data_IF_257183646034
#
_entry.id   IF_257183646034
#
_cell.length_a   1.000
_cell.length_b   1.000
_cell.length_c   1.000
_cell.angle_alpha   90.00
_cell.angle_beta   90.00
_cell.angle_gamma   90.00
#
_symmetry.space_group_name_H-M   'P 1'
#
loop_
_entity.id
_entity.type
_entity.pdbx_description
1 polymer ?
#
# COMPACT_ATOMS: atom_id res chain seq x y z
N UNK A 1 -12.30 15.95 -27.59
CA UNK A 1 -11.64 14.35 -27.95
C UNK A 1 -12.52 13.14 -28.23
N UNK A 2 -13.02 13.14 -29.12
CA UNK A 2 -14.25 11.95 -29.30
C UNK A 2 -13.05 10.42 -28.83
N UNK A 3 -13.46 9.42 -28.31
CA UNK A 3 -12.86 8.51 -28.12
C UNK A 3 -13.16 7.38 -29.30
N UNK A 4 -12.03 6.78 -29.77
CA UNK A 4 -11.54 5.60 -30.54
C UNK A 4 -11.30 4.60 -30.64
N UNK A 5 -11.94 3.54 -31.29
CA UNK A 5 -11.73 2.11 -31.00
C UNK A 5 -10.21 1.95 -30.45
N UNK A 6 -9.24 2.39 -31.22
CA UNK A 6 -8.02 2.54 -30.89
C UNK A 6 -7.28 3.33 -29.76
N UNK A 7 -8.18 4.04 -28.84
CA UNK A 7 -8.06 4.95 -27.90
C UNK A 7 -9.00 5.13 -27.25
N UNK A 8 -9.83 4.25 -26.60
CA UNK A 8 -11.08 4.41 -25.76
C UNK A 8 -10.64 5.75 -24.83
N UNK A 9 -9.94 6.21 -24.36
CA UNK A 9 -10.11 7.42 -23.22
C UNK A 9 -10.98 8.41 -23.49
N UNK A 10 -12.09 8.15 -22.30
CA UNK A 10 -12.90 9.64 -22.20
C UNK A 10 -12.09 10.90 -21.95
N UNK A 11 -11.25 10.80 -21.55
CA UNK A 11 -11.04 12.23 -20.54
C UNK A 11 -9.48 11.79 -20.56
N UNK A 12 -8.20 12.82 -20.43
CA UNK A 12 -6.97 13.00 -19.45
C UNK A 12 -7.07 14.09 -18.48
N UNK A 13 -7.39 14.02 -17.17
CA UNK A 13 -7.37 15.54 -16.24
C UNK A 13 -5.87 15.41 -15.13
N UNK A 14 -5.37 16.36 -15.77
CA UNK A 14 -4.00 16.62 -15.42
C UNK A 14 -3.96 17.39 -14.16
N UNK A 15 -3.64 17.34 -13.30
CA UNK A 15 -3.21 18.15 -12.18
C UNK A 15 -1.69 18.64 -11.44
N UNK A 16 -1.43 19.49 -11.60
CA UNK A 16 -0.02 19.50 -11.23
C UNK A 16 0.16 20.59 -10.28
N UNK A 17 0.91 19.93 -9.27
CA UNK A 17 1.38 21.13 -8.08
C UNK A 17 1.09 21.09 -6.92
N UNK A 18 -0.03 19.98 -6.73
CA UNK A 18 -1.17 19.90 -5.95
C UNK A 18 -0.38 20.17 -4.36
N UNK A 19 -0.87 20.80 -3.71
CA UNK A 19 -0.42 21.06 -2.00
C UNK A 19 -1.36 21.13 -1.09
N UNK A 20 -1.76 20.08 -0.35
CA UNK A 20 -2.73 20.69 0.77
C UNK A 20 -1.77 20.26 2.56
N UNK A 21 -2.26 21.35 3.29
CA UNK A 21 -1.58 21.61 4.34
C UNK A 21 -2.27 21.80 5.53
N UNK A 22 -2.42 20.69 6.96
CA UNK A 22 -2.96 20.89 7.80
C UNK A 22 -2.73 20.66 9.45
N UNK A 23 -3.36 20.87 10.20
CA UNK A 23 -3.00 21.00 11.72
C UNK A 23 -2.22 19.43 11.68
N UNK A 24 -2.70 18.75 11.12
CA UNK A 24 -1.76 17.04 11.08
C UNK A 24 -0.54 16.73 10.13
N UNK A 25 -0.52 16.97 9.20
CA UNK A 25 -0.14 16.82 8.15
C UNK A 25 0.23 17.98 6.61
N UNK A 26 0.82 17.71 6.21
CA UNK A 26 1.65 18.23 4.73
C UNK A 26 1.69 17.27 3.90
N UNK A 27 0.69 17.56 2.64
CA UNK A 27 0.75 16.32 1.42
C UNK A 27 1.26 17.73 0.44
N UNK A 28 1.68 16.92 -0.34
CA UNK A 28 2.54 17.30 -1.94
C UNK A 28 2.40 16.29 -3.14
N UNK A 29 1.89 16.80 -3.84
CA UNK A 29 2.05 16.08 -5.26
C UNK A 29 2.10 16.66 -6.57
N UNK A 30 3.77 16.37 -7.14
CA UNK A 30 3.75 17.10 -8.50
C UNK A 30 2.96 16.85 -9.59
N UNK A 31 2.55 15.69 -10.16
CA UNK A 31 1.57 15.64 -11.05
C UNK A 31 0.66 14.46 -10.79
N UNK A 32 -0.59 14.86 -10.96
CA UNK A 32 -1.58 13.78 -11.19
C UNK A 32 -2.07 13.79 -12.37
N UNK A 33 -2.49 12.12 -12.72
CA UNK A 33 -3.03 11.89 -14.32
C UNK A 33 -3.94 11.14 -13.58
N UNK A 34 -5.33 11.40 -14.06
CA UNK A 34 -6.45 10.80 -14.10
C UNK A 34 -6.92 10.59 -15.44
N UNK A 35 -6.96 8.94 -16.14
CA UNK A 35 -7.04 8.33 -17.22
C UNK A 35 -8.17 8.03 -17.08
N UNK A 36 -9.44 8.23 -17.66
CA UNK A 36 -10.99 7.80 -17.71
C UNK A 36 -10.98 6.56 -18.98
N UNK A 37 -11.56 5.63 -19.03
CA UNK A 37 -11.92 4.72 -19.87
C UNK A 37 -13.19 4.45 -20.45
N UNK A 38 -13.49 4.34 -21.52
CA UNK A 38 -15.13 3.62 -22.13
C UNK A 38 -14.87 2.52 -22.29
N UNK A 39 -15.89 1.19 -21.49
CA UNK A 39 -15.81 0.37 -21.10
C UNK A 39 -14.68 -0.61 -21.89
N UNK A 40 -13.80 -0.45 -20.63
CA UNK A 40 -11.86 -0.98 -20.89
C UNK A 40 -12.23 -2.69 -20.86
N UNK A 41 -13.27 -3.12 -20.40
CA UNK A 41 -13.08 -4.91 -20.32
C UNK A 41 -13.54 -5.11 -22.17
N UNK A 42 -14.95 -4.64 -22.62
CA UNK A 42 -14.90 -4.79 -23.82
C UNK A 42 -13.89 -4.82 -24.75
N UNK A 43 -13.33 -3.74 -24.62
CA UNK A 43 -12.11 -3.59 -25.17
C UNK A 43 -10.60 -3.94 -25.20
N UNK A 44 -10.42 -4.62 -23.83
CA UNK A 44 -9.52 -5.47 -24.13
C UNK A 44 -8.43 -4.88 -23.09
N UNK A 45 -8.66 -3.49 -22.87
CA UNK A 45 -7.43 -2.63 -22.35
C UNK A 45 -7.11 -2.47 -21.40
N UNK A 46 -7.88 -2.98 -20.19
CA UNK A 46 -8.08 -2.95 -19.06
C UNK A 46 -8.52 -4.54 -18.12
N UNK A 47 -8.32 -5.33 -17.00
CA UNK A 47 -8.60 -5.85 -16.78
C UNK A 47 -10.12 -5.45 -16.11
N UNK A 48 -10.67 -3.87 -16.16
CA UNK A 48 -11.98 -4.07 -15.55
C UNK A 48 -12.03 -2.59 -14.28
N UNK A 49 -10.70 -2.05 -14.77
CA UNK A 49 -10.77 -0.40 -13.74
C UNK A 49 -11.21 0.14 -15.05
N UNK A 50 -12.10 1.20 -14.62
CA UNK A 50 -12.59 2.24 -15.30
C UNK A 50 -11.81 3.37 -15.50
N UNK A 51 -11.23 3.15 -14.11
CA UNK A 51 -10.01 5.15 -14.35
C UNK A 51 -8.53 4.15 -14.57
N UNK A 52 -7.88 4.94 -14.52
CA UNK A 52 -6.12 4.34 -14.30
C UNK A 52 -5.72 6.18 -13.80
N UNK A 53 -5.00 5.98 -12.54
CA UNK A 53 -4.74 7.33 -11.42
C UNK A 53 -3.29 6.65 -11.41
N UNK A 54 -2.60 8.04 -12.10
CA UNK A 54 -0.70 8.09 -11.97
C UNK A 54 -0.79 9.13 -11.01
N UNK A 55 0.38 8.62 -10.27
CA UNK A 55 0.48 9.81 -9.08
C UNK A 55 2.21 10.03 -9.25
N UNK A 56 2.61 11.42 -8.93
CA UNK A 56 4.52 10.93 -9.30
C UNK A 56 4.42 12.06 -8.17
N UNK A 57 5.55 11.45 -7.48
CA UNK A 57 5.96 12.52 -6.48
C UNK A 57 5.01 12.82 -5.63
N UNK A 58 3.95 11.76 -4.89
CA UNK A 58 3.53 11.75 -3.47
C UNK A 58 4.31 11.98 -2.31
N UNK A 59 4.55 13.16 -1.60
CA UNK A 59 4.67 12.95 -0.41
C UNK A 59 3.97 13.84 0.92
N UNK A 60 4.20 12.77 1.69
CA UNK A 60 3.00 13.09 2.64
C UNK A 60 3.93 13.80 4.18
N UNK A 61 4.25 14.46 4.61
CA UNK A 61 4.78 14.91 5.80
C UNK A 61 4.08 14.90 6.73
N UNK A 62 4.06 13.93 7.89
CA UNK A 62 2.85 14.17 9.44
C UNK A 62 3.67 14.39 10.51
N UNK A 63 3.04 15.61 11.40
CA UNK A 63 4.19 16.34 12.43
C UNK A 63 4.11 14.91 13.72
N UNK A 64 2.95 14.61 13.56
CA UNK A 64 2.99 13.55 15.18
C UNK A 64 2.10 12.29 14.40
N UNK A 65 2.83 10.74 15.15
CA UNK A 65 2.44 10.23 14.70
C UNK A 65 0.66 9.80 15.84
N UNK A 66 0.74 10.50 16.56
CA UNK A 66 -0.55 10.49 17.38
C UNK A 66 -1.94 11.33 16.78
N UNK A 67 -1.43 12.31 16.13
CA UNK A 67 -2.49 13.04 15.23
C UNK A 67 -2.33 12.74 13.66
N UNK A 68 -1.97 11.06 13.39
CA UNK A 68 -1.89 10.61 12.07
C UNK A 68 -3.47 11.13 11.44
N UNK A 69 -3.49 11.40 9.97
CA UNK A 69 -4.92 11.44 9.34
C UNK A 69 -5.83 10.12 9.55
N UNK A 70 -6.78 10.23 9.30
CA UNK A 70 -7.80 9.13 9.22
C UNK A 70 -7.96 8.65 7.78
N UNK A 71 -7.37 9.14 7.36
CA UNK A 71 -7.04 8.02 5.29
C UNK A 71 -5.91 7.62 5.44
N UNK A 72 -4.49 7.95 6.08
CA UNK A 72 -3.75 7.73 6.00
C UNK A 72 -3.92 6.44 7.08
N UNK A 73 -4.37 6.41 8.48
CA UNK A 73 -4.68 5.33 9.13
C UNK A 73 -5.50 4.11 8.64
N UNK A 74 -6.75 4.63 7.59
CA UNK A 74 -6.93 3.24 6.99
C UNK A 74 -6.45 2.71 5.78
N UNK A 75 -5.39 3.44 5.04
CA UNK A 75 -4.36 2.94 4.29
C UNK A 75 -3.39 2.43 5.25
N UNK A 76 -2.85 2.45 5.89
CA UNK A 76 -2.15 1.53 6.33
C UNK A 76 -2.71 0.37 6.97
N UNK A 77 -3.47 0.54 7.83
CA UNK A 77 -4.43 -0.83 7.99
C UNK A 77 -4.96 -1.53 7.18
N UNK A 78 -4.83 -1.28 5.74
CA UNK A 78 -5.30 -2.34 4.89
C UNK A 78 -3.82 -2.82 4.06
N UNK A 79 -2.95 -1.96 4.16
CA UNK A 79 -1.69 -2.19 3.83
C UNK A 79 -1.11 -3.31 5.38
N UNK A 80 -1.31 -2.96 5.94
CA UNK A 80 -1.10 -4.62 7.06
C UNK A 80 -1.43 -5.40 6.91
N UNK A 81 -2.94 -5.36 6.47
CA UNK A 81 -4.10 -6.69 6.85
C UNK A 81 -3.84 -7.35 5.19
N UNK A 82 -3.24 -6.54 4.22
CA UNK A 82 -2.24 -7.27 2.78
C UNK A 82 -1.57 -8.12 3.20
N UNK A 83 -0.47 -7.63 3.66
CA UNK A 83 0.77 -7.86 3.77
C UNK A 83 0.81 -9.21 4.88
N UNK A 84 -0.22 -9.11 5.94
CA UNK A 84 -0.57 -9.92 6.66
C UNK A 84 -1.40 -11.37 6.63
N UNK A 85 -2.14 -11.25 5.95
CA UNK A 85 -3.40 -11.74 5.38
C UNK A 85 -3.65 -12.47 3.75
N UNK A 86 -2.53 -11.65 2.84
CA UNK A 86 -2.78 -11.83 1.52
C UNK A 86 -1.74 -12.71 0.88
N UNK A 87 -1.39 -13.19 0.00
CA UNK A 87 -0.48 -14.22 -0.33
C UNK A 87 0.51 -13.34 -1.02
N UNK A 88 2.12 -13.16 -1.02
CA UNK A 88 3.24 -12.84 -1.45
C UNK A 88 3.55 -13.72 -2.78
N UNK A 89 3.83 -12.72 -3.75
CA UNK A 89 3.69 -14.02 -5.02
C UNK A 89 5.30 -13.59 -5.69
N UNK A 90 6.01 -12.68 -5.62
CA UNK A 90 7.32 -12.02 -5.59
C UNK A 90 7.84 -11.26 -4.54
N UNK A 91 9.19 -11.64 -4.26
CA UNK A 91 9.92 -10.60 -2.89
C UNK A 91 11.27 -11.54 -3.45
N UNK A 92 12.32 -10.60 -4.34
CA UNK A 92 13.52 -10.29 -4.36
C UNK A 92 14.46 -10.31 -3.57
N UNK A 93 14.13 -9.07 -2.62
CA UNK A 93 15.38 -9.02 -1.03
C UNK A 93 14.67 -8.52 -0.47
N UNK A 94 14.99 -8.84 0.77
CA UNK A 94 14.28 -8.05 2.13
C UNK A 94 15.70 -8.67 2.79
N UNK A 95 16.03 -7.23 3.59
CA UNK A 95 16.70 -6.69 4.53
C UNK A 95 16.61 -5.73 5.43
N UNK A 96 17.11 -6.13 6.59
CA UNK A 96 16.86 -5.26 7.91
C UNK A 96 18.63 -4.67 8.46
N UNK A 97 18.89 -3.43 8.35
CA UNK A 97 20.15 -3.14 8.47
C UNK A 97 19.88 -2.60 10.35
N UNK A 98 20.31 -3.10 11.23
CA UNK A 98 20.56 -2.09 12.84
C UNK A 98 21.67 -1.34 12.72
N UNK A 99 21.62 -0.35 12.89
CA UNK A 99 22.94 0.89 13.29
C UNK A 99 22.98 1.14 14.89
N UNK A 100 23.53 0.91 15.80
CA UNK A 100 23.43 1.34 17.44
C UNK A 100 24.95 2.21 16.83
N UNK A 101 24.71 3.46 16.90
CA UNK A 101 25.72 4.23 17.19
C UNK A 101 25.56 4.95 18.83
N UNK A 102 26.48 4.60 19.48
CA UNK A 102 26.88 4.75 20.82
C UNK A 102 27.20 6.33 21.14
N UNK A 103 28.39 6.51 20.31
CA UNK A 103 28.67 8.20 20.66
C UNK A 103 27.71 8.81 20.49
N UNK A 104 26.42 9.01 19.75
CA UNK A 104 25.43 9.57 19.51
C UNK A 104 24.32 9.33 20.12
N UNK A 105 23.94 8.27 20.90
CA UNK A 105 22.76 7.52 21.27
C UNK A 105 21.74 7.71 20.56
N UNK A 106 22.05 7.43 19.27
CA UNK A 106 21.22 7.29 18.27
C UNK A 106 21.24 5.61 16.91
N UNK A 107 19.90 5.63 17.35
CA UNK A 107 19.58 3.74 17.12
C UNK A 107 18.72 3.80 15.29
N UNK A 108 19.60 3.67 14.42
CA UNK A 108 19.04 3.64 13.25
C UNK A 108 18.72 2.24 12.71
N UNK A 109 17.17 1.92 12.96
CA UNK A 109 16.76 0.78 12.19
C UNK A 109 16.33 1.02 10.28
N UNK A 110 16.88 0.53 9.34
CA UNK A 110 16.68 0.27 8.02
C UNK A 110 15.88 -0.83 7.44
N UNK A 111 15.39 -0.79 6.67
CA UNK A 111 14.46 -1.93 5.70
C UNK A 111 14.56 -1.69 4.73
N UNK A 112 14.99 -2.56 3.90
CA UNK A 112 14.67 -2.37 2.19
C UNK A 112 14.24 -3.74 1.76
N UNK A 113 12.92 -3.78 0.62
CA UNK A 113 12.38 -4.89 0.31
C UNK A 113 12.45 -4.54 -1.26
N UNK A 114 12.65 -5.55 -2.41
CA UNK A 114 12.67 -5.32 -3.78
C UNK A 114 11.54 -6.11 -4.52
N UNK A 115 11.31 -5.36 -5.28
CA UNK A 115 9.80 -6.26 -6.43
C UNK A 115 9.10 -6.93 -5.38
N UNK A 116 8.27 -6.22 -4.36
CA UNK A 116 7.77 -6.51 -3.45
C UNK A 116 6.03 -7.12 -4.61
N UNK A 117 5.41 -8.01 -4.77
CA UNK A 117 4.32 -8.83 -5.00
C UNK A 117 3.11 -9.05 -4.38
N UNK A 118 1.86 -8.69 -3.84
CA UNK A 118 1.36 -9.24 -3.11
C UNK A 118 -0.19 -9.33 -3.96
N UNK A 119 -0.60 -10.78 -4.10
CA UNK A 119 -2.16 -10.62 -4.34
C UNK A 119 -2.61 -11.34 -3.32
N UNK A 120 -3.80 -9.98 -3.33
CA UNK A 120 -4.86 -9.78 -2.55
C UNK A 120 -6.40 -10.65 -3.03
N UNK A 121 -6.35 -11.94 -2.74
CA UNK A 121 -7.39 -12.73 -3.43
C UNK A 121 -8.73 -12.48 -2.63
N UNK A 122 -9.11 -11.04 -1.57
CA UNK A 122 -10.40 -10.41 -1.22
C UNK A 122 -10.82 -9.48 -2.07
N UNK A 123 -9.60 -8.49 -2.92
CA UNK A 123 -10.41 -7.81 -4.02
C UNK A 123 -9.67 -8.30 -5.38
N UNK A 124 -9.31 -9.18 -5.27
CA UNK A 124 -8.89 -9.61 -7.09
C UNK A 124 -7.71 -8.65 -7.61
N UNK A 125 -7.20 -8.10 -6.27
CA UNK A 125 -6.10 -6.51 -6.78
C UNK A 125 -4.65 -7.35 -6.88
N UNK A 126 -3.40 -7.37 -7.29
CA UNK A 126 -2.07 -7.03 -7.34
C UNK A 126 -1.85 -5.92 -6.71
N UNK A 127 -0.49 -5.56 -5.33
CA UNK A 127 0.25 -4.70 -5.09
C UNK A 127 1.33 -4.73 -5.10
N UNK A 128 1.91 -4.17 -5.94
CA UNK A 128 3.79 -4.16 -6.51
C UNK A 128 3.89 -2.97 -5.93
N UNK A 129 5.13 -3.37 -5.30
CA UNK A 129 6.20 -2.58 -4.51
C UNK A 129 7.23 -2.58 -5.63
N UNK A 130 8.04 -1.95 -6.07
CA UNK A 130 9.05 -2.22 -7.25
C UNK A 130 10.23 -2.26 -6.34
N UNK A 131 10.42 -0.99 -5.23
CA UNK A 131 11.63 -0.90 -4.36
C UNK A 131 10.70 0.04 -2.59
N UNK A 132 10.91 -0.77 -1.60
CA UNK A 132 10.77 -0.04 -0.43
C UNK A 132 11.72 -0.26 0.45
N UNK A 133 11.68 1.03 0.73
CA UNK A 133 12.50 1.50 1.79
C UNK A 133 12.27 2.20 2.86
N UNK A 134 12.29 1.88 4.12
CA UNK A 134 11.92 1.96 5.45
C UNK A 134 12.98 2.65 6.47
N UNK A 135 13.22 3.77 7.13
CA UNK A 135 14.30 3.71 7.67
C UNK A 135 13.20 4.60 9.17
N UNK A 136 13.68 3.75 10.80
CA UNK A 136 13.35 4.31 11.99
C UNK A 136 14.57 4.68 12.22
N UNK A 137 14.33 6.21 12.64
CA UNK A 137 15.73 6.96 13.66
C UNK A 137 15.00 7.38 14.82
N UNK A 138 15.75 6.98 15.83
CA UNK A 138 15.51 7.23 17.37
C UNK A 138 16.69 7.36 18.05
N UNK A 139 16.56 8.41 19.66
CA UNK A 139 16.94 8.93 20.00
C UNK A 139 16.77 8.11 21.36
N UNK A 140 18.01 7.34 22.61
CA UNK A 140 17.63 6.80 23.35
C UNK A 140 17.26 7.33 24.80
N UNK A 141 17.61 8.82 24.31
CA UNK A 141 17.14 9.67 25.38
C UNK A 141 15.60 10.44 25.24
N UNK A 142 15.02 10.47 24.17
CA UNK A 142 14.04 10.88 23.58
C UNK A 142 12.73 9.59 23.42
N UNK A 143 11.54 10.02 24.16
CA UNK A 143 10.21 8.77 23.73
C UNK A 143 9.56 8.98 22.65
N UNK A 144 10.63 9.43 21.40
CA UNK A 144 10.50 9.89 20.38
C UNK A 144 11.32 9.41 18.91
N UNK A 145 11.49 9.31 17.99
CA UNK A 145 12.17 9.23 17.22
C UNK A 145 11.29 9.91 15.22
N UNK A 146 12.18 9.63 14.45
CA UNK A 146 11.44 10.05 13.11
C UNK A 146 11.70 8.62 12.40
N UNK A 147 10.84 8.63 11.62
CA UNK A 147 10.16 7.51 10.33
C UNK A 147 9.77 8.47 9.34
N UNK A 148 10.65 7.68 8.13
CA UNK A 148 10.24 7.37 6.78
C UNK A 148 10.23 6.38 5.95
N UNK A 149 9.36 6.43 5.33
CA UNK A 149 9.18 5.51 4.27
C UNK A 149 9.07 5.54 2.70
N UNK A 150 9.96 5.01 1.99
CA UNK A 150 10.30 5.71 0.72
C UNK A 150 9.58 4.26 -0.27
N UNK A 151 8.32 4.63 -0.84
CA UNK A 151 7.80 3.26 -1.86
C UNK A 151 8.16 3.83 -3.66
N UNK A 152 8.61 3.01 -4.43
CA UNK A 152 9.28 3.28 -5.84
C UNK A 152 8.51 1.90 -6.43
N UNK A 153 7.52 3.36 -7.45
CA UNK A 153 7.23 2.09 -8.70
C UNK A 153 5.89 1.14 -8.07
N UNK A 154 5.30 2.11 -7.02
CA UNK A 154 3.95 1.26 -6.66
C UNK A 154 2.81 0.67 -7.60
N UNK A 155 2.48 0.06 -7.91
CA UNK A 155 1.15 -0.72 -9.26
C UNK A 155 0.28 -1.36 -7.71
N UNK A 156 -0.94 -0.58 -8.11
CA UNK A 156 -2.12 -1.36 -7.64
C UNK A 156 -2.95 -1.70 -8.56
N UNK A 157 -3.12 -2.68 -9.47
CA UNK A 157 -3.50 -3.24 -10.56
C UNK A 157 -4.76 -4.37 -10.12
N UNK A 158 -6.12 -4.12 -11.02
CA UNK A 158 -6.96 -5.22 -10.59
C UNK A 158 -6.55 -6.51 -11.63
N UNK A 159 -6.45 -7.81 -11.44
CA UNK A 159 -6.13 -8.75 -12.20
C UNK A 159 -7.58 -9.12 -12.74
N UNK A 160 -7.53 -9.69 -14.03
CA UNK A 160 -8.59 -10.26 -14.93
C UNK A 160 -9.15 -11.74 -13.91
N UNK A 161 -10.36 -11.85 -13.99
CA UNK A 161 -11.08 -13.55 -13.79
C UNK A 161 -10.84 -13.65 -14.95
N UNK A 162 -11.09 -15.06 -14.65
CA UNK A 162 -10.48 -16.08 -15.89
C UNK A 162 -12.19 -16.38 -16.43
N UNK A 163 -12.55 -15.91 -16.01
CA UNK A 163 -14.50 -15.83 -16.63
C UNK A 163 -14.48 -14.85 -17.31
N UNK A 164 -13.85 -13.87 -17.57
CA UNK A 164 -14.37 -12.63 -18.11
C UNK A 164 -14.28 -12.53 -20.05
N UNK A 165 -13.79 -13.70 -20.26
CA UNK A 165 -13.35 -13.54 -21.65
C UNK A 165 -14.94 -14.08 -22.65
N UNK A 166 -16.05 -13.63 -22.73
CA UNK A 166 -16.92 -13.24 -23.87
C UNK A 166 -17.54 -11.74 -23.71
N UNK A 167 -16.64 -11.38 -24.65
CA UNK A 167 -17.30 -9.84 -25.67
C UNK A 167 -18.77 -10.65 -26.50
N UNK A 168 -19.93 -10.11 -25.60
CA UNK A 168 -20.86 -9.52 -26.43
C UNK A 168 -21.45 -8.67 -26.08
N UNK A 169 -21.85 -8.08 -27.00
CA UNK A 169 -22.43 -6.43 -27.27
C UNK A 169 -24.34 -7.12 -26.46
N UNK A 170 -24.55 -7.81 -26.44
CA UNK A 170 -26.05 -8.27 -25.94
C UNK A 170 -25.64 -7.88 -24.14
N UNK A 171 -24.72 -7.86 -23.57
CA UNK A 171 -24.58 -7.69 -21.88
C UNK A 171 -24.13 -6.17 -21.52
N UNK A 172 -24.28 -5.32 -22.68
CA UNK A 172 -24.15 -3.85 -22.28
C UNK A 172 -25.08 -3.20 -21.16
N UNK A 173 -26.45 -3.46 -21.07
CA UNK A 173 -27.34 -2.91 -20.47
C UNK A 173 -26.86 -3.39 -18.96
N UNK A 174 -26.53 -4.63 -19.00
CA UNK A 174 -26.41 -5.26 -17.20
C UNK A 174 -24.68 -4.78 -16.97
N UNK A 175 -23.59 -4.39 -17.93
CA UNK A 175 -22.91 -3.71 -17.73
C UNK A 175 -22.78 -2.45 -17.06
N UNK A 176 -23.81 -1.76 -17.89
CA UNK A 176 -23.91 -0.38 -17.15
C UNK A 176 -24.55 -0.11 -15.52
N UNK A 177 -25.35 -1.25 -15.15
CA UNK A 177 -26.17 -1.70 -14.12
C UNK A 177 -24.95 -2.33 -13.14
N UNK A 178 -23.90 -2.93 -13.22
CA UNK A 178 -22.86 -3.41 -12.85
C UNK A 178 -21.73 -2.50 -12.03
N UNK A 179 -22.15 -1.40 -12.93
CA UNK A 179 -21.33 0.33 -12.50
C UNK A 179 -22.01 0.93 -11.19
N UNK A 180 -23.41 0.92 -10.94
CA UNK A 180 -23.90 1.46 -9.84
C UNK A 180 -23.40 0.56 -8.55
N UNK A 181 -23.11 -0.22 -8.08
CA UNK A 181 -22.53 -0.81 -6.77
C UNK A 181 -21.12 0.14 -6.80
N UNK A 182 -20.80 -0.16 -7.99
CA UNK A 182 -18.90 0.41 -7.89
C UNK A 182 -18.41 1.88 -7.56
N UNK A 183 -19.76 2.48 -7.61
CA UNK A 183 -19.84 3.68 -7.40
C UNK A 183 -19.33 3.61 -5.95
N UNK A 184 -19.78 2.89 -5.03
CA UNK A 184 -19.82 2.93 -3.32
C UNK A 184 -18.78 2.69 -2.96
N UNK A 185 -17.16 1.80 -3.99
CA UNK A 185 -16.29 1.59 -3.94
C UNK A 185 -15.24 2.35 -5.25
N UNK A 186 -15.00 3.32 -4.80
CA UNK A 186 -14.06 3.90 -6.27
C UNK A 186 -12.85 3.04 -6.12
N UNK A 187 -12.28 2.83 -5.04
CA UNK A 187 -11.35 2.42 -5.17
C UNK A 187 -11.12 0.74 -5.46
N UNK A 188 -12.52 0.04 -6.05
CA UNK A 188 -12.47 -1.04 -6.82
C UNK A 188 -12.77 -0.97 -8.03
N UNK A 189 -12.49 0.68 -8.42
CA UNK A 189 -12.99 0.21 -10.13
C UNK A 189 -11.50 1.35 -10.91
N UNK A 190 -10.71 1.69 -9.90
CA UNK A 190 -9.07 2.28 -10.00
C UNK A 190 -8.03 1.25 -10.19
N UNK A 191 -7.53 1.34 -11.21
CA UNK A 191 -5.88 1.31 -11.00
C UNK A 191 -5.28 2.42 -10.61
N UNK A 192 -4.23 2.09 -9.46
CA UNK A 192 -3.06 3.12 -9.12
C UNK A 192 -1.58 2.89 -9.15
N UNK A 193 -0.86 3.67 -10.38
CA UNK A 193 0.40 3.83 -10.32
C UNK A 193 0.84 4.83 -9.59
N UNK A 194 2.03 4.42 -8.45
CA UNK A 194 2.02 5.86 -8.35
C UNK A 194 4.12 5.50 -8.20
N UNK A 195 4.79 6.40 -8.80
CA UNK A 195 6.30 6.49 -8.94
C UNK A 195 6.64 6.48 -8.19
N UNK A 196 6.72 7.28 -7.31
CA UNK A 196 7.32 7.48 -6.05
C UNK A 196 6.31 8.50 -4.93
N UNK A 197 6.59 7.19 -3.48
CA UNK A 197 5.95 7.96 -2.60
C UNK A 197 6.77 8.02 -1.11
N UNK A 198 7.20 9.11 -0.23
CA UNK A 198 7.51 9.46 0.33
C UNK A 198 6.48 9.92 1.59
N UNK A 199 6.34 9.44 2.87
CA UNK A 199 5.65 9.18 4.04
C UNK A 199 6.66 9.49 4.71
N UNK A 200 6.88 10.85 5.58
CA UNK A 200 7.52 11.46 6.57
C UNK A 200 6.85 11.16 8.09
N UNK A 201 7.17 10.86 9.14
CA UNK A 201 6.69 11.19 10.53
C UNK A 201 8.03 11.61 11.01
N UNK A 202 7.79 13.03 11.74
CA UNK A 202 8.77 13.89 12.07
C UNK A 202 8.82 13.67 13.82
N UNK A 203 7.58 13.06 14.73
CA UNK A 203 7.74 12.50 15.78
C UNK A 203 6.70 11.21 15.70
N UNK A 204 7.22 10.12 16.03
CA UNK A 204 7.20 8.98 15.73
C UNK A 204 7.10 8.25 17.09
N UNK A 205 6.07 7.43 17.34
CA UNK A 205 6.00 6.62 19.05
C UNK A 205 6.04 5.15 18.87
N UNK A 206 6.82 4.43 18.80
CA UNK A 206 6.68 3.42 18.74
C UNK A 206 5.31 2.62 19.46
N UNK A 207 5.22 2.78 20.63
CA UNK A 207 3.65 2.79 20.58
C UNK A 207 2.43 3.15 19.94
N UNK A 208 2.55 4.13 18.90
CA UNK A 208 1.29 4.12 17.69
C UNK A 208 1.08 3.26 16.56
N UNK A 209 2.70 2.39 16.88
CA UNK A 209 2.83 1.25 15.61
C UNK A 209 1.72 0.29 15.81
N UNK A 210 0.37 0.79 14.83
CA UNK A 210 -0.86 -0.21 14.90
C UNK A 210 -0.90 -1.79 14.36
N UNK A 211 0.82 -1.76 13.45
CA UNK A 211 0.93 -3.16 12.78
C UNK A 211 2.05 -3.89 13.67
N UNK A 212 2.29 -3.35 14.79
CA UNK A 212 2.91 -4.48 15.85
C UNK A 212 1.31 -5.16 16.80
N UNK A 213 0.53 -3.40 16.63
CA UNK A 213 -0.40 -4.71 17.84
C UNK A 213 -1.94 -5.67 17.06
N UNK A 214 -2.01 -4.69 15.75
CA UNK A 214 -2.28 -6.15 14.35
C UNK A 214 -1.62 -7.31 14.18
N UNK A 215 -0.13 -7.17 14.32
CA UNK A 215 0.98 -7.97 13.62
C UNK A 215 0.85 -9.15 15.48
N UNK A 216 0.76 -8.69 16.45
CA UNK A 216 0.13 -9.67 17.34
C UNK A 216 -0.62 -9.99 18.09
N UNK A 217 -2.08 -9.27 17.58
CA UNK A 217 -3.07 -9.62 17.54
C UNK A 217 -3.23 -11.09 16.52
N UNK A 218 -3.01 -10.77 15.71
CA UNK A 218 -2.95 -11.67 14.08
C UNK A 218 -1.90 -13.01 14.36
N UNK A 219 -0.96 -12.52 15.73
CA UNK A 219 0.01 -13.86 15.62
C UNK A 219 -0.44 -14.40 16.78
N UNK A 220 -1.26 -14.03 18.03
CA UNK A 220 -2.14 -14.51 18.82
C UNK A 220 -2.92 -15.61 18.40
N UNK A 221 -3.93 -15.13 17.52
CA UNK A 221 -5.49 -15.75 16.45
C UNK A 221 -4.67 -16.99 16.30
N UNK A 222 -3.58 -16.92 15.52
CA UNK A 222 -3.14 -17.71 14.93
C UNK A 222 -2.43 -18.82 15.41
N UNK A 223 -1.51 -18.53 16.50
CA UNK A 223 -1.05 -19.13 17.54
C UNK A 223 -2.54 -20.29 18.01
N UNK A 224 -3.76 -19.33 18.43
CA UNK A 224 -4.36 -19.87 19.80
C UNK A 224 -5.14 -21.49 18.10
N UNK A 225 -5.44 -20.59 16.41
CA UNK A 225 -5.25 -21.78 15.42
C UNK A 225 -4.56 -22.87 15.44
N UNK A 226 -3.60 -22.60 15.76
CA UNK A 226 -2.33 -23.61 15.04
C UNK A 226 -1.87 -24.79 16.07
N UNK A 227 -2.22 -24.50 18.04
CA UNK A 227 -2.34 -25.11 18.76
C UNK A 227 -3.48 -26.04 18.59
N UNK A 228 -4.43 -26.20 18.50
CA UNK A 228 -5.54 -26.66 17.95
C UNK A 228 -5.07 -27.40 16.49
N UNK A 229 -4.11 -27.11 15.77
CA UNK A 229 -4.09 -28.12 14.25
C UNK A 229 -2.40 -28.99 14.62
N UNK A 230 -1.67 -28.78 15.91
CA UNK A 230 -0.24 -29.72 15.47
C UNK A 230 0.49 -29.79 14.72
N UNK A 231 0.37 -28.09 14.25
CA UNK A 231 1.93 -28.72 12.92
C UNK A 231 2.39 -26.84 13.02
N UNK A 232 3.87 -27.17 13.23
CA UNK A 232 4.79 -25.85 13.53
C UNK A 232 5.87 -26.04 11.89
N UNK A 233 4.95 -25.60 10.87
CA UNK A 233 5.62 -25.15 9.80
C UNK A 233 5.46 -23.39 9.33
N UNK A 234 6.03 -22.43 10.10
CA UNK A 234 6.22 -20.96 9.30
C UNK A 234 6.71 -20.42 9.96
N UNK A 235 8.37 -20.41 10.16
CA UNK A 235 9.18 -19.96 11.36
C UNK A 235 9.66 -18.71 9.90
N UNK A 236 9.20 -17.59 10.59
CA UNK A 236 9.74 -16.52 9.58
C UNK A 236 9.39 -15.10 10.30
N UNK A 237 8.46 -15.24 10.86
CA UNK A 237 7.89 -14.17 11.88
C UNK A 237 8.71 -13.81 13.32
N UNK A 238 9.02 -15.20 13.93
CA UNK A 238 9.18 -15.27 15.59
C UNK A 238 10.95 -14.64 15.25
N UNK A 239 11.77 -14.97 14.78
CA UNK A 239 12.93 -14.53 14.50
C UNK A 239 13.01 -13.75 14.02
N UNK A 240 12.09 -12.73 13.63
CA UNK A 240 11.99 -11.01 13.26
C UNK A 240 11.72 -10.62 14.59
N UNK A 241 10.56 -10.81 15.25
CA UNK A 241 10.05 -10.59 15.94
C UNK A 241 10.94 -10.74 17.46
N UNK A 242 11.86 -11.74 17.52
CA UNK A 242 12.59 -11.87 18.53
C UNK A 242 13.99 -10.94 18.27
N UNK A 243 14.60 -10.99 17.29
CA UNK A 243 15.64 -9.72 17.05
C UNK A 243 14.96 -8.58 17.26
N UNK A 244 13.88 -7.89 16.88
CA UNK A 244 13.39 -6.34 17.62
C UNK A 244 13.14 -6.00 18.87
N UNK A 245 12.26 -7.31 19.59
CA UNK A 245 12.21 -7.10 21.08
C UNK A 245 13.35 -7.19 21.79
N UNK A 246 14.49 -7.83 21.47
CA UNK A 246 15.54 -8.35 22.42
C UNK A 246 17.02 -6.65 21.63
N UNK A 247 16.21 -5.78 20.67
CA UNK A 247 16.94 -4.58 20.67
C UNK A 247 16.28 -3.70 20.82
N UNK A 248 15.10 -4.01 21.28
CA UNK A 248 14.03 -2.45 22.12
C UNK A 248 13.73 -2.97 23.53
N UNK A 249 14.13 -3.47 24.02
CA UNK A 249 14.30 -3.89 25.45
C UNK A 249 16.27 -3.19 25.77
#
# INVERSE_FOLDING_TARGET
YFPRLSNPRIGLFKILGYEYRDDACHVSIVELDIILWIFPQSLRFTAGSLATVEIHDFRVRVFSSSQTPVWLQKLRRNLVFTVLNCHTVRLDDILTEIVLNDESDQTRLSGYSNQWHIHNVFNQRMYAFGRLDAQLRRNWLDDHGSLGFIARECRWIKLPTLQQSESRWQYLPYRIISLFPKIYDPISTVDIYISRTDITFDHFRIRDVELFRQGAMTFKLNIEKLRQRGSLESFTWDAFMDTLVRTCM
#
